data_IF_729112325346
#
_entry.id   IF_729112325346
#
_cell.length_a   1.000
_cell.length_b   1.000
_cell.length_c   1.000
_cell.angle_alpha   90.00
_cell.angle_beta   90.00
_cell.angle_gamma   90.00
#
_symmetry.space_group_name_H-M   'P 1'
#
loop_
_entity.id
_entity.type
_entity.pdbx_description
1 polymer ?
#
# COMPACT_ATOMS: atom_id res chain seq x y z
N UNK A 1 -7.50 -1.98 25.90
CA UNK A 1 -7.86 -3.18 25.91
C UNK A 1 -8.04 -4.05 24.51
N UNK A 2 -7.56 -5.02 23.96
CA UNK A 2 -7.51 -5.58 23.02
C UNK A 2 -9.12 -6.20 22.91
N UNK A 3 -10.08 -6.22 24.41
CA UNK A 3 -11.26 -6.62 24.42
C UNK A 3 -12.25 -5.64 23.49
N UNK A 4 -11.83 -3.94 23.32
CA UNK A 4 -12.77 -3.06 22.85
C UNK A 4 -12.76 -2.94 21.09
N UNK A 5 -11.81 -3.40 20.65
CA UNK A 5 -11.71 -2.91 18.76
C UNK A 5 -12.11 -4.11 17.88
N UNK A 6 -12.87 -5.61 18.93
CA UNK A 6 -12.99 -6.60 18.02
C UNK A 6 -14.89 -6.59 18.21
N UNK A 7 -15.69 -5.89 18.94
CA UNK A 7 -16.83 -5.25 19.30
C UNK A 7 -17.84 -4.54 18.62
N UNK A 8 -18.20 -4.44 17.54
CA UNK A 8 -18.77 -3.23 17.06
C UNK A 8 -19.99 -2.72 18.11
N UNK A 9 -20.13 -3.16 19.10
CA UNK A 9 -21.28 -2.20 19.30
C UNK A 9 -20.33 -0.93 20.16
N UNK A 10 -19.44 -1.49 20.64
CA UNK A 10 -18.64 -0.82 21.28
C UNK A 10 -17.84 0.22 20.65
N UNK A 11 -17.35 -0.14 19.26
CA UNK A 11 -16.81 0.89 18.25
C UNK A 11 -18.03 1.86 18.03
N UNK A 12 -19.04 1.37 17.46
CA UNK A 12 -20.27 2.53 17.45
C UNK A 12 -20.37 3.41 18.76
N UNK A 13 -20.37 2.72 19.90
CA UNK A 13 -20.45 3.95 21.21
C UNK A 13 -19.39 5.11 21.38
N UNK A 14 -17.85 4.42 20.87
CA UNK A 14 -17.30 5.46 21.19
C UNK A 14 -16.98 6.33 19.86
N UNK A 15 -17.61 6.32 18.46
CA UNK A 15 -17.63 6.88 17.69
C UNK A 15 -18.69 8.08 18.09
N UNK A 16 -19.94 7.47 18.27
CA UNK A 16 -20.92 8.48 18.59
C UNK A 16 -20.58 9.48 19.85
N UNK A 17 -19.82 9.21 20.64
CA UNK A 17 -19.35 9.94 21.84
C UNK A 17 -18.64 10.92 21.35
N UNK A 18 -17.78 10.93 20.07
CA UNK A 18 -16.61 11.54 19.72
C UNK A 18 -17.17 12.80 18.54
N UNK A 19 -18.49 12.49 18.06
CA UNK A 19 -19.44 13.21 17.16
C UNK A 19 -21.24 13.55 17.42
N UNK A 20 -20.53 13.81 18.80
CA UNK A 20 -21.88 14.17 19.24
C UNK A 20 -22.38 15.53 18.63
N UNK A 21 -21.64 16.06 18.41
CA UNK A 21 -21.87 17.56 17.67
C UNK A 21 -22.71 17.62 16.14
N UNK A 22 -21.99 16.43 15.31
CA UNK A 22 -21.85 16.60 13.68
C UNK A 22 -23.42 15.60 13.52
N UNK A 23 -24.54 15.82 13.43
CA UNK A 23 -26.05 15.32 13.43
C UNK A 23 -26.08 14.61 12.23
N UNK A 24 -25.97 15.03 11.34
CA UNK A 24 -25.40 14.17 10.37
C UNK A 24 -24.23 13.04 10.09
N UNK A 25 -23.59 13.02 10.72
CA UNK A 25 -22.50 11.98 11.40
C UNK A 25 -23.17 10.86 12.19
N UNK A 26 -23.74 11.47 12.96
CA UNK A 26 -24.51 10.49 14.05
C UNK A 26 -25.40 9.74 12.88
N UNK A 27 -26.41 10.10 12.43
CA UNK A 27 -27.12 9.32 11.78
C UNK A 27 -26.66 8.02 10.82
N UNK A 28 -25.64 8.68 10.41
CA UNK A 28 -24.82 7.65 9.40
C UNK A 28 -24.24 6.67 10.62
N UNK A 29 -23.43 6.94 11.04
CA UNK A 29 -23.05 5.98 12.19
C UNK A 29 -24.13 5.17 12.68
N UNK A 30 -25.26 5.44 13.40
CA UNK A 30 -26.39 4.65 13.92
C UNK A 30 -27.22 3.92 12.93
N UNK A 31 -26.96 3.97 11.99
CA UNK A 31 -27.51 3.24 10.50
C UNK A 31 -26.92 1.94 10.38
N UNK A 32 -25.17 2.67 9.94
CA UNK A 32 -24.52 1.45 9.52
C UNK A 32 -24.58 -0.24 10.34
N UNK A 33 -24.41 -0.83 9.29
CA UNK A 33 -24.74 -2.45 9.55
C UNK A 33 -23.92 -2.68 10.81
N UNK A 34 -23.90 -3.21 12.09
CA UNK A 34 -22.81 -3.66 13.17
C UNK A 34 -21.71 -4.59 12.04
N UNK A 35 -21.97 -5.14 11.40
CA UNK A 35 -21.08 -6.22 10.93
C UNK A 35 -20.34 -5.53 9.53
N UNK A 36 -20.65 -4.35 9.29
CA UNK A 36 -20.20 -3.63 8.83
C UNK A 36 -19.00 -2.57 9.54
N UNK A 37 -18.75 -2.42 10.36
CA UNK A 37 -18.10 -1.41 11.22
C UNK A 37 -16.88 -2.46 11.69
N UNK A 38 -15.63 -2.38 11.66
CA UNK A 38 -14.12 -2.66 11.32
C UNK A 38 -13.00 -1.77 12.17
N UNK A 39 -12.71 -2.10 13.18
CA UNK A 39 -11.33 -1.42 13.51
C UNK A 39 -10.01 -1.88 12.91
N UNK A 40 -9.35 -1.37 12.48
CA UNK A 40 -7.98 -1.92 12.19
C UNK A 40 -7.23 -1.10 12.96
N UNK A 41 -6.05 -1.51 13.22
CA UNK A 41 -5.14 -0.44 13.92
C UNK A 41 -4.50 -0.16 13.14
N UNK A 42 -3.76 1.68 12.81
CA UNK A 42 -2.83 1.70 12.32
C UNK A 42 -1.81 1.89 12.14
N UNK A 43 -0.89 0.86 11.53
CA UNK A 43 0.52 0.96 11.85
C UNK A 43 1.34 1.51 10.87
N UNK A 44 2.30 2.40 11.25
CA UNK A 44 3.42 2.80 10.37
C UNK A 44 4.46 1.78 10.42
N UNK A 45 4.97 2.44 9.31
CA UNK A 45 6.40 1.30 8.66
C UNK A 45 6.94 1.95 7.89
N UNK A 46 8.09 2.13 8.49
CA UNK A 46 9.56 3.83 8.35
C UNK A 46 10.00 3.39 6.83
N UNK A 47 9.67 4.58 6.45
CA UNK A 47 10.47 4.60 4.92
C UNK A 47 12.22 4.14 4.23
N UNK A 48 12.40 3.93 5.82
CA UNK A 48 14.04 4.13 6.09
C UNK A 48 14.23 2.97 4.82
N UNK A 49 13.51 1.93 5.14
CA UNK A 49 14.01 0.48 3.91
C UNK A 49 14.20 1.09 2.87
N UNK A 50 13.41 1.81 2.28
CA UNK A 50 13.37 1.95 1.22
C UNK A 50 14.00 3.29 0.57
N UNK A 51 14.18 4.32 1.46
CA UNK A 51 15.11 5.33 1.41
C UNK A 51 16.49 4.75 1.06
N UNK A 52 17.19 3.99 1.88
CA UNK A 52 18.44 2.94 1.46
C UNK A 52 18.40 2.10 0.86
N UNK A 53 17.27 1.62 -0.14
CA UNK A 53 16.95 0.36 -0.83
C UNK A 53 17.32 -0.63 -0.44
N UNK A 54 17.63 -0.84 0.69
CA UNK A 54 17.51 -2.18 1.55
C UNK A 54 16.43 -3.03 1.17
N UNK A 55 16.84 -4.26 0.45
CA UNK A 55 15.56 -5.25 0.74
C UNK A 55 14.27 -5.26 -0.57
N UNK A 56 14.02 -3.78 -1.14
CA UNK A 56 12.57 -3.45 -2.38
C UNK A 56 12.95 -4.68 -3.17
N UNK A 57 14.38 -4.94 -3.84
CA UNK A 57 14.50 -5.49 -5.25
C UNK A 57 16.00 -6.63 -4.44
N UNK A 58 15.51 -7.90 -5.25
CA UNK A 58 16.72 -8.83 -5.29
C UNK A 58 16.34 -9.48 -6.70
N UNK A 59 17.39 -9.74 -7.16
CA UNK A 59 17.91 -9.81 -8.76
C UNK A 59 16.85 -9.72 -9.58
N UNK A 60 16.04 -10.30 -9.95
CA UNK A 60 14.66 -9.84 -11.24
C UNK A 60 13.53 -10.12 -10.17
N UNK A 61 13.50 -9.81 -8.69
CA UNK A 61 12.32 -10.21 -8.38
C UNK A 61 12.13 -8.27 -7.83
N UNK A 62 10.82 -7.77 -7.66
CA UNK A 62 10.64 -6.25 -6.56
C UNK A 62 9.15 -6.79 -6.06
N UNK A 63 8.54 -5.95 -5.36
CA UNK A 63 7.50 -5.70 -4.78
C UNK A 63 6.67 -4.41 -5.03
N UNK A 64 5.18 -4.23 -4.70
CA UNK A 64 4.64 -2.90 -5.54
C UNK A 64 3.48 -2.71 -4.61
N UNK A 65 2.83 -1.76 -4.50
CA UNK A 65 1.89 -1.32 -3.81
C UNK A 65 2.04 -1.48 -2.35
N UNK A 66 1.13 -1.88 -1.77
CA UNK A 66 1.40 -1.87 0.39
C UNK A 66 2.13 -3.00 0.31
N UNK A 67 2.93 -3.57 -0.56
CA UNK A 67 3.56 -4.99 -0.24
C UNK A 67 4.89 -4.03 -0.18
N UNK A 68 5.54 -2.77 -1.02
CA UNK A 68 6.30 -1.57 -0.91
C UNK A 68 6.03 -0.56 0.26
N UNK A 69 5.11 -0.25 -0.10
CA UNK A 69 4.61 1.73 0.72
C UNK A 69 3.29 1.08 1.46
N UNK A 70 3.17 0.28 2.24
CA UNK A 70 2.11 0.16 3.10
C UNK A 70 1.58 1.25 3.74
N UNK A 71 1.04 2.24 3.25
CA UNK A 71 0.64 3.74 3.28
C UNK A 71 -0.69 3.49 3.95
N UNK A 72 -0.77 4.67 5.25
CA UNK A 72 -1.68 4.36 6.54
C UNK A 72 -3.29 4.75 5.50
N UNK A 73 -4.09 4.28 5.85
CA UNK A 73 -5.21 4.35 4.95
C UNK A 73 -6.02 5.52 5.07
N UNK A 74 -5.83 6.19 6.15
CA UNK A 74 -5.87 7.70 6.33
C UNK A 74 -5.46 8.83 5.33
N UNK A 75 -4.15 8.51 4.53
CA UNK A 75 -4.15 9.69 4.06
C UNK A 75 -4.41 9.16 2.17
N UNK A 76 -5.10 7.79 2.28
CA UNK A 76 -6.03 7.88 0.81
C UNK A 76 -5.32 7.63 -0.11
N UNK A 77 -3.76 7.37 0.01
CA UNK A 77 -3.18 7.72 -1.81
C UNK A 77 -2.35 6.03 -1.75
N UNK A 78 -2.53 5.03 -0.98
CA UNK A 78 -2.43 3.65 -1.15
C UNK A 78 -2.47 3.49 -2.56
N UNK A 79 -4.38 3.26 -2.91
CA UNK A 79 -4.04 3.12 -4.06
C UNK A 79 -4.10 3.49 -5.41
N UNK A 80 -3.64 5.18 -5.17
CA UNK A 80 -2.93 5.91 -6.52
C UNK A 80 -1.68 5.31 -6.67
N UNK A 81 -0.84 5.29 -5.75
CA UNK A 81 0.53 4.92 -5.61
C UNK A 81 0.95 3.58 -6.16
N UNK A 82 -0.27 2.39 -5.85
CA UNK A 82 0.04 1.31 -6.60
C UNK A 82 -0.34 1.31 -7.98
N UNK A 83 -1.40 2.56 -8.44
CA UNK A 83 -1.71 2.63 -10.00
C UNK A 83 -0.20 2.95 -10.70
N UNK A 84 0.35 3.92 -10.00
CA UNK A 84 1.61 4.84 -10.51
C UNK A 84 2.77 3.77 -10.51
N UNK A 85 2.97 2.72 -9.54
CA UNK A 85 3.16 1.50 -9.84
C UNK A 85 3.21 0.79 -10.52
N UNK A 86 2.21 0.87 -10.91
CA UNK A 86 1.78 -0.14 -12.70
C UNK A 86 2.76 0.27 -13.88
N UNK A 87 2.40 1.62 -14.05
CA UNK A 87 2.78 2.65 -14.98
C UNK A 87 4.63 2.31 -14.71
N UNK A 88 5.47 2.39 -13.95
CA UNK A 88 6.42 2.30 -14.03
C UNK A 88 7.25 0.79 -14.00
N UNK A 89 6.26 0.15 -13.39
CA UNK A 89 6.43 -1.66 -13.87
C UNK A 89 6.58 -1.83 -15.47
N UNK A 90 5.60 -0.51 -16.32
CA UNK A 90 5.70 -0.85 -17.64
C UNK A 90 7.15 -1.01 -18.73
N UNK A 91 8.08 -0.47 -17.29
CA UNK A 91 9.62 0.25 -18.12
C UNK A 91 9.95 -1.20 -17.90
N UNK A 92 9.61 -2.23 -17.47
CA UNK A 92 9.80 -3.89 -17.23
C UNK A 92 9.04 -4.62 -18.89
N UNK A 93 8.84 -4.24 -19.39
CA UNK A 93 7.99 -5.04 -20.10
C UNK A 93 8.90 -4.36 -21.38
N UNK A 94 9.62 -3.08 -21.89
CA UNK A 94 10.47 -2.56 -22.59
C UNK A 94 11.84 -3.04 -22.76
N UNK A 95 12.10 -3.51 -21.27
CA UNK A 95 13.37 -4.21 -21.03
C UNK A 95 13.48 -5.71 -21.45
N UNK A 96 11.96 -6.22 -21.41
CA UNK A 96 11.77 -7.91 -21.81
C UNK A 96 11.53 -8.17 -23.39
N UNK A 97 11.29 -6.84 -24.13
CA UNK A 97 10.24 -7.10 -25.76
C UNK A 97 11.28 -6.46 -26.36
N UNK A 98 12.41 -5.90 -25.93
CA UNK A 98 13.57 -5.19 -26.81
C UNK A 98 14.31 -6.52 -27.20
N UNK A 99 14.62 -7.67 -26.42
CA UNK A 99 15.64 -8.60 -26.41
C UNK A 99 16.21 -9.12 -27.78
N UNK A 100 17.38 -7.98 -28.29
CA UNK A 100 18.31 -9.06 -28.83
C UNK A 100 19.29 -9.01 -28.57
N UNK A 101 20.15 -10.56 -28.62
CA UNK A 101 21.67 -10.35 -28.03
C UNK A 101 21.48 -12.15 -27.00
N UNK A 102 22.71 -11.92 -26.57
CA UNK A 102 23.42 -13.26 -25.97
C UNK A 102 22.56 -13.34 -24.71
N UNK A 103 22.08 -14.58 -24.34
CA UNK A 103 21.46 -15.26 -23.38
C UNK A 103 22.05 -14.33 -21.59
N UNK A 104 23.29 -14.11 -21.60
CA UNK A 104 24.08 -13.06 -20.50
C UNK A 104 23.53 -11.65 -20.77
N UNK A 105 23.21 -10.71 -21.57
CA UNK A 105 22.83 -9.80 -21.87
C UNK A 105 20.91 -9.73 -21.58
N UNK A 106 20.51 -10.90 -21.98
CA UNK A 106 19.01 -11.06 -21.26
C UNK A 106 18.70 -10.53 -19.87
N UNK A 107 19.39 -11.33 -19.23
CA UNK A 107 19.32 -12.05 -17.54
C UNK A 107 19.90 -10.75 -17.14
N UNK A 108 20.74 -10.12 -17.98
CA UNK A 108 21.58 -8.51 -17.17
C UNK A 108 20.49 -7.56 -17.26
N UNK A 109 19.58 -7.47 -18.60
CA UNK A 109 18.38 -6.20 -19.36
C UNK A 109 17.38 -6.87 -17.95
N UNK A 110 16.87 -8.27 -17.47
CA UNK A 110 15.82 -8.55 -17.15
C UNK A 110 15.75 -7.88 -15.28
N UNK A 111 17.03 -7.95 -14.73
CA UNK A 111 17.54 -7.31 -13.60
C UNK A 111 17.76 -6.07 -13.70
N UNK A 112 18.04 -5.30 -14.82
CA UNK A 112 18.19 -3.86 -14.37
C UNK A 112 16.63 -3.12 -14.60
N UNK A 113 15.40 -4.29 -14.78
CA UNK A 113 14.27 -3.78 -14.68
C UNK A 113 13.36 -3.28 -13.45
N UNK A 114 13.71 -4.27 -12.56
CA UNK A 114 13.29 -3.87 -11.45
C UNK A 114 13.59 -2.77 -10.03
N UNK A 115 15.43 -2.86 -10.65
CA UNK A 115 16.59 -1.81 -9.59
C UNK A 115 15.72 -0.50 -10.76
N UNK A 116 15.37 -0.33 -12.03
CA UNK A 116 15.15 0.93 -12.51
C UNK A 116 13.83 1.35 -11.94
N UNK A 117 13.11 0.52 -11.28
CA UNK A 117 11.41 0.59 -11.05
C UNK A 117 11.99 1.28 -9.91
N UNK A 118 12.58 0.52 -8.77
CA UNK A 118 12.69 1.25 -7.46
C UNK A 118 13.19 2.24 -7.20
N UNK A 119 14.27 2.96 -8.47
CA UNK A 119 14.74 3.93 -8.13
C UNK A 119 13.76 5.29 -8.61
N UNK A 120 13.14 4.71 -9.33
CA UNK A 120 11.73 6.24 -9.37
C UNK A 120 10.88 6.15 -8.63
N UNK A 121 10.64 5.21 -8.03
CA UNK A 121 9.70 5.00 -6.32
C UNK A 121 10.24 5.70 -5.40
N UNK A 122 11.55 5.87 -5.24
CA UNK A 122 12.57 6.65 -3.84
C UNK A 122 12.48 7.53 -4.23
#
# INVERSE_FOLDING_TARGET
DATTTDDPLKLREIVLSGIEGALEAVSVVEHTDLNSIMCSPLRYRSPWTMLWGLEVCKEKMTVTGDAMQPMTPDIGQGGCCALEDAVVVRCLGEALLGIKGSEEQRDQRVKEGPEKYVKQRR
#
